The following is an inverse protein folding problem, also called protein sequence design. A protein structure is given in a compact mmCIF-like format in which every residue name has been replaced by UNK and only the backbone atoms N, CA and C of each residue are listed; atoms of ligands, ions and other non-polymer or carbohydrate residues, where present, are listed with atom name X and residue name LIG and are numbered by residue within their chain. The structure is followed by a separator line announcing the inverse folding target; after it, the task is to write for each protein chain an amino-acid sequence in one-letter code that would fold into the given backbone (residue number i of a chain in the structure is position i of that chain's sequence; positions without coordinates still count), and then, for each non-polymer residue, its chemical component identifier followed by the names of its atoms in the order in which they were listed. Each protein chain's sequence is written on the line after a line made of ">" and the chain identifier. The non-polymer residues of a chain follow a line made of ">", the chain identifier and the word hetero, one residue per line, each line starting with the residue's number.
data_IF_679727231307
#
_entry.id   IF_679727231307
#
_cell.length_a   1.000
_cell.length_b   1.000
_cell.length_c   1.000
_cell.angle_alpha   90.00
_cell.angle_beta   90.00
_cell.angle_gamma   90.00
#
_symmetry.space_group_name_H-M   'P 1'
#
loop_
_entity.id
_entity.type
_entity.pdbx_description
1 polymer ?
#
# COMPACT_ATOMS: atom_id res chain seq x y z
N UNK A 1 17.88 10.70 15.22
CA UNK A 1 17.47 10.22 14.24
C UNK A 1 18.97 8.84 13.77
N UNK A 2 18.76 7.80 13.46
CA UNK A 2 19.86 7.31 13.61
C UNK A 2 20.07 7.16 11.90
N UNK A 3 21.70 7.23 11.16
CA UNK A 3 22.32 7.43 9.81
C UNK A 3 21.36 6.23 9.29
N UNK A 4 21.14 5.41 9.07
CA UNK A 4 20.55 4.38 9.06
C UNK A 4 18.42 5.13 8.57
N UNK A 5 17.74 5.63 9.44
CA UNK A 5 16.48 6.47 8.66
C UNK A 5 16.73 7.00 7.88
N UNK A 6 18.12 7.82 8.12
CA UNK A 6 18.69 9.39 7.60
C UNK A 6 18.74 8.86 5.86
N UNK A 7 19.21 7.79 5.94
CA UNK A 7 19.54 6.82 4.17
C UNK A 7 18.12 6.02 3.50
N UNK A 8 17.63 5.66 4.42
CA UNK A 8 16.15 5.01 4.23
C UNK A 8 15.40 5.86 3.93
N UNK A 9 15.26 7.54 4.65
CA UNK A 9 14.45 8.63 4.19
C UNK A 9 14.73 9.50 2.78
N UNK A 10 16.41 9.38 2.45
CA UNK A 10 16.65 9.72 1.04
C UNK A 10 16.43 9.05 -0.01
N UNK A 11 16.62 7.37 -0.31
CA UNK A 11 16.38 6.65 -0.58
C UNK A 11 14.47 7.08 -1.34
N UNK A 12 13.79 6.89 -0.08
CA UNK A 12 12.56 7.22 -0.17
C UNK A 12 12.21 8.30 -0.63
N UNK A 13 12.38 9.46 -0.90
CA UNK A 13 12.23 11.12 -1.77
C UNK A 13 12.80 10.59 -3.35
N UNK A 14 13.68 10.17 -3.48
CA UNK A 14 14.41 10.10 -4.41
C UNK A 14 13.96 9.03 -5.38
N UNK A 15 13.60 8.15 -4.75
CA UNK A 15 12.86 6.91 -5.74
C UNK A 15 11.41 7.42 -5.74
N UNK A 16 10.60 8.12 -5.19
CA UNK A 16 9.21 8.57 -5.04
C UNK A 16 8.94 9.48 -5.98
N UNK A 17 10.06 10.67 -5.76
CA UNK A 17 10.11 11.58 -6.95
C UNK A 17 10.44 11.21 -8.08
N UNK A 18 11.10 10.85 -8.83
CA UNK A 18 11.83 10.12 -9.95
C UNK A 18 10.70 9.47 -10.26
N UNK A 19 9.68 8.36 -9.39
CA UNK A 19 8.75 7.76 -9.93
C UNK A 19 7.13 8.31 -10.68
N UNK A 20 6.91 9.56 -9.28
CA UNK A 20 5.91 10.83 -9.74
C UNK A 20 6.09 11.34 -10.89
N UNK A 21 7.25 11.99 -11.37
CA UNK A 21 7.97 12.49 -12.58
C UNK A 21 7.41 11.80 -13.88
N UNK A 22 7.83 10.55 -13.70
CA UNK A 22 7.14 9.69 -14.81
C UNK A 22 5.97 9.08 -15.24
N UNK A 23 5.41 8.85 -13.76
CA UNK A 23 3.78 8.53 -14.09
C UNK A 23 2.60 9.62 -14.08
N UNK A 24 2.89 10.63 -13.84
CA UNK A 24 2.16 12.02 -13.46
C UNK A 24 1.64 12.25 -14.82
N UNK A 25 1.63 11.98 -16.11
CA UNK A 25 0.75 11.79 -17.26
C UNK A 25 -0.14 10.71 -17.17
N UNK A 26 -0.03 9.31 -16.59
CA UNK A 26 -1.00 8.05 -15.97
C UNK A 26 -1.67 8.56 -15.23
N UNK A 27 -1.37 9.38 -14.21
CA UNK A 27 -2.24 9.79 -12.98
C UNK A 27 -2.76 10.66 -13.11
N UNK A 28 -2.47 11.62 -14.36
CA UNK A 28 -3.72 12.42 -15.03
C UNK A 28 -4.85 11.79 -15.67
N UNK A 29 -4.75 10.72 -16.89
CA UNK A 29 -5.13 10.01 -17.25
C UNK A 29 -6.54 9.29 -16.40
N UNK A 30 -5.80 8.74 -15.52
CA UNK A 30 -6.62 8.15 -14.61
C UNK A 30 -7.37 8.81 -13.74
N UNK A 31 -7.23 10.12 -13.24
CA UNK A 31 -8.15 11.22 -12.55
C UNK A 31 -8.88 11.37 -13.10
N UNK A 32 -8.56 11.66 -14.96
CA UNK A 32 -9.82 12.30 -15.39
C UNK A 32 -10.91 11.14 -16.13
N UNK A 33 -10.65 9.98 -16.01
CA UNK A 33 -11.23 8.29 -15.80
C UNK A 33 -12.12 8.27 -14.93
N UNK A 34 -11.16 8.52 -13.73
CA UNK A 34 -12.28 8.61 -12.59
C UNK A 34 -13.18 9.56 -12.12
N UNK A 35 -13.14 10.65 -12.71
CA UNK A 35 -14.25 11.82 -12.59
C UNK A 35 -14.92 11.88 -13.67
N UNK A 36 -14.74 11.41 -15.05
CA UNK A 36 -16.07 10.96 -16.09
C UNK A 36 -16.74 9.78 -15.52
N UNK A 37 -16.37 8.94 -14.79
CA UNK A 37 -17.13 7.53 -14.97
C UNK A 37 -17.50 7.62 -13.79
N UNK A 38 -17.41 8.38 -13.03
CA UNK A 38 -18.15 8.46 -11.45
C UNK A 38 -18.38 9.26 -10.64
N UNK A 39 -19.53 10.07 -10.21
CA UNK A 39 -19.84 11.27 -9.60
C UNK A 39 -19.26 11.65 -7.76
N UNK A 40 -18.31 12.52 -7.63
CA UNK A 40 -17.74 13.13 -6.87
C UNK A 40 -16.19 12.80 -6.75
N UNK A 41 -15.45 12.67 -5.27
CA UNK A 41 -14.16 13.18 -5.46
C UNK A 41 -12.85 12.18 -6.14
N UNK A 42 -11.96 13.07 -7.09
CA UNK A 42 -10.61 11.78 -7.27
C UNK A 42 -10.25 11.01 -7.00
N UNK A 43 -10.24 11.17 -5.62
CA UNK A 43 -9.38 10.86 -4.21
C UNK A 43 -10.18 10.18 -3.56
N UNK A 44 -9.83 9.24 -2.67
CA UNK A 44 -10.27 8.23 -1.66
C UNK A 44 -9.44 8.13 -0.65
N UNK A 45 -9.45 8.82 0.71
CA UNK A 45 -8.74 8.61 2.02
C UNK A 45 -9.31 7.43 2.78
N UNK A 46 -8.41 6.64 2.99
CA UNK A 46 -8.11 5.67 3.84
C UNK A 46 -7.33 5.83 5.45
N UNK A 47 -8.12 5.98 6.52
CA UNK A 47 -7.10 5.52 7.93
C UNK A 47 -6.69 3.80 7.91
N UNK A 48 -5.17 4.24 7.94
CA UNK A 48 -4.03 3.05 8.05
C UNK A 48 -3.27 3.57 9.48
N UNK A 49 -2.33 2.37 9.34
CA UNK A 49 -1.76 2.57 10.99
C UNK A 49 0.09 2.50 9.99
N UNK A 50 0.86 3.26 10.39
CA UNK A 50 2.43 3.33 9.75
C UNK A 50 3.08 3.03 11.26
N UNK A 51 4.09 3.83 10.99
CA UNK A 51 5.18 3.67 12.56
C UNK A 51 4.78 4.17 13.59
N UNK A 52 5.05 3.62 14.88
CA UNK A 52 4.72 3.79 16.05
C UNK A 52 2.85 3.75 16.52
N UNK A 53 2.24 2.74 15.50
CA UNK A 53 1.32 2.96 16.05
C UNK A 53 -0.04 4.29 15.15
N UNK A 54 1.08 5.25 14.61
CA UNK A 54 0.60 6.64 13.94
C UNK A 54 -0.93 6.15 12.78
N UNK A 55 -1.47 7.05 13.00
CA UNK A 55 -2.88 7.03 11.85
C UNK A 55 -2.21 7.69 10.47
N UNK A 56 -2.09 7.57 9.75
CA UNK A 56 -2.17 8.69 8.48
C UNK A 56 -3.61 8.49 7.61
N UNK A 57 -3.91 9.30 6.23
CA UNK A 57 -4.67 9.17 5.54
C UNK A 57 -4.37 8.76 4.27
N UNK A 58 -3.91 7.10 3.93
CA UNK A 58 -3.65 6.83 2.86
C UNK A 58 -4.60 6.81 1.50
N UNK A 59 -3.63 7.33 0.59
CA UNK A 59 -4.32 8.30 -0.48
C UNK A 59 -4.38 6.96 -1.85
N UNK A 60 -5.83 6.86 -2.23
CA UNK A 60 -6.13 6.04 -3.58
C UNK A 60 -6.86 7.20 -4.32
N UNK A 61 -6.80 6.44 -5.96
CA UNK A 61 -7.50 7.01 -7.15
C UNK A 61 -8.76 6.14 -6.31
N UNK A 62 -10.29 6.76 -6.56
CA UNK A 62 -11.60 6.43 -6.32
C UNK A 62 -11.90 5.03 -7.06
N UNK A 63 -12.03 4.08 -6.62
CA UNK A 63 -11.99 2.92 -7.97
C UNK A 63 -14.29 2.53 -7.14
N UNK A 64 -14.00 2.96 -6.16
CA UNK A 64 -15.72 2.49 -5.65
C UNK A 64 -16.13 3.88 -5.55
N UNK A 65 -17.74 3.73 -5.72
CA UNK A 65 -19.05 5.20 -5.19
C UNK A 65 -18.79 4.90 -3.80
N UNK A 66 -19.07 6.51 -3.03
CA UNK A 66 -18.50 6.63 -1.96
C UNK A 66 -19.04 5.85 -0.50
N UNK A 67 -20.35 5.21 -0.95
CA UNK A 67 -21.39 4.68 0.04
C UNK A 67 -21.26 3.01 0.27
N UNK A 68 -20.06 2.65 -0.31
CA UNK A 68 -19.49 0.96 -0.71
C UNK A 68 -19.28 0.75 1.02
N UNK A 69 -19.00 1.88 1.89
CA UNK A 69 -18.99 0.84 3.16
C UNK A 69 -20.02 0.96 4.34
N UNK A 70 -20.77 1.58 3.75
CA UNK A 70 -22.47 2.02 4.98
C UNK A 70 -23.02 0.84 5.71
N UNK A 71 -22.48 -0.68 4.47
CA UNK A 71 -23.08 -1.48 5.79
C UNK A 71 -21.69 -2.53 6.35
N UNK A 72 -20.79 -1.79 7.11
CA UNK A 72 -19.56 -2.15 7.53
C UNK A 72 -18.78 -2.31 6.94
N UNK A 73 -17.47 -2.37 7.22
CA UNK A 73 -15.82 -2.98 6.63
C UNK A 73 -15.97 -4.16 7.03
N UNK A 74 -15.36 -5.09 5.48
CA UNK A 74 -14.76 -6.48 5.72
C UNK A 74 -13.32 -6.49 5.44
N UNK A 75 -12.84 -7.74 6.42
CA UNK A 75 -11.27 -7.72 5.86
C UNK A 75 -11.82 -8.63 4.54
N UNK A 76 -10.36 -8.80 3.37
CA UNK A 76 -10.13 -9.22 2.65
C UNK A 76 -10.95 -8.97 1.25
N UNK A 77 -12.39 -9.41 1.21
CA UNK A 77 -12.95 -9.22 -0.06
C UNK A 77 -13.43 -8.08 -0.30
N UNK A 78 -12.90 -7.87 -1.78
CA UNK A 78 -13.22 -6.25 -2.83
C UNK A 78 -13.87 -7.11 -3.53
N UNK A 79 -14.29 -8.02 -4.55
CA UNK A 79 -15.00 -8.05 -5.94
C UNK A 79 -15.74 -7.72 -6.08
N UNK A 80 -16.91 -7.57 -5.54
CA UNK A 80 -17.88 -7.61 -5.32
C UNK A 80 -18.59 -5.94 -5.53
N UNK A 81 -17.55 -5.02 -4.70
CA UNK A 81 -17.69 -3.52 -4.63
C UNK A 81 -17.41 -2.39 -5.83
N UNK A 82 -16.73 -2.78 -6.58
CA UNK A 82 -16.80 -1.68 -7.89
C UNK A 82 -18.00 -1.73 -8.79
N UNK A 83 -18.66 -0.94 -8.97
CA UNK A 83 -19.61 -0.61 -10.10
C UNK A 83 -19.26 0.12 -11.56
N UNK A 84 -18.30 0.73 -11.79
CA UNK A 84 -17.57 1.23 -12.91
C UNK A 84 -16.51 0.07 -13.31
N UNK A 85 -16.44 -0.40 -14.38
CA UNK A 85 -15.69 -1.18 -15.50
C UNK A 85 -14.39 -0.52 -15.29
N UNK A 86 -14.37 1.11 -15.68
CA UNK A 86 -13.10 2.04 -14.67
C UNK A 86 -12.37 1.28 -13.89
N UNK A 87 -13.50 1.12 -12.61
CA UNK A 87 -13.06 1.03 -11.40
C UNK A 87 -12.44 -0.17 -11.10
N UNK A 88 -12.83 -1.46 -11.64
CA UNK A 88 -12.39 -2.59 -11.91
C UNK A 88 -11.26 -2.86 -12.76
N UNK A 89 -10.96 -1.88 -13.63
CA UNK A 89 -9.42 -1.68 -14.61
C UNK A 89 -8.69 -1.35 -13.84
N UNK A 90 -8.56 -0.01 -12.97
CA UNK A 90 -7.86 0.63 -12.22
C UNK A 90 -7.40 -0.24 -10.71
N UNK A 91 -8.27 -1.07 -10.47
CA UNK A 91 -8.04 -1.90 -9.17
C UNK A 91 -6.64 -3.28 -9.95
N UNK A 92 -7.43 -3.72 -10.90
CA UNK A 92 -6.57 -4.92 -11.53
C UNK A 92 -5.39 -4.78 -12.02
N UNK A 93 -5.11 -3.43 -12.34
CA UNK A 93 -3.81 -2.98 -12.89
C UNK A 93 -3.04 -1.97 -11.31
N UNK A 94 -3.86 -1.89 -10.48
CA UNK A 94 -3.09 -0.99 -9.09
C UNK A 94 -2.84 0.01 -10.08
N UNK A 95 -3.32 0.86 -10.28
CA UNK A 95 -3.01 2.45 -10.96
C UNK A 95 -4.02 3.51 -9.83
N UNK A 96 -4.93 2.19 -8.89
CA UNK A 96 -5.47 3.14 -7.71
C UNK A 96 -4.38 3.66 -6.77
N UNK A 97 -3.32 2.79 -6.49
CA UNK A 97 -2.60 2.92 -5.82
C UNK A 97 -1.42 4.04 -5.72
N UNK A 98 -1.26 4.37 -6.75
CA UNK A 98 -0.42 5.22 -7.80
C UNK A 98 -0.20 6.69 -6.63
N UNK A 99 -1.62 6.88 -6.04
CA UNK A 99 -0.86 8.53 -5.37
C UNK A 99 -0.37 8.26 -3.99
N UNK A 100 -0.61 7.08 -3.37
CA UNK A 100 0.45 6.62 -2.36
C UNK A 100 1.93 7.09 -2.45
N UNK A 101 2.17 7.31 -3.55
CA UNK A 101 4.04 7.82 -3.52
C UNK A 101 3.50 9.36 -2.95
N UNK A 102 2.53 10.19 -2.96
CA UNK A 102 2.16 11.37 -2.20
C UNK A 102 2.86 10.98 -0.96
N UNK A 103 1.95 9.76 -0.24
CA UNK A 103 2.05 9.64 0.94
C UNK A 103 3.71 9.27 1.20
N UNK A 104 4.23 8.84 0.68
CA UNK A 104 5.90 8.75 0.68
C UNK A 104 6.26 10.28 1.13
N UNK A 105 6.60 10.66 -0.04
CA UNK A 105 6.98 12.35 0.20
C UNK A 105 6.60 13.22 1.34
N UNK A 106 5.61 12.95 1.88
CA UNK A 106 4.95 13.29 3.32
C UNK A 106 5.47 12.50 4.01
N UNK A 107 6.39 11.76 3.90
CA UNK A 107 6.74 11.10 4.87
C UNK A 107 6.08 9.89 5.90
N UNK A 108 4.74 10.12 5.58
CA UNK A 108 3.79 8.88 5.91
C UNK A 108 3.74 7.71 5.69
N UNK A 109 4.04 7.05 4.89
CA UNK A 109 4.75 5.77 4.13
C UNK A 109 6.02 5.57 3.84
N UNK A 110 7.10 4.59 3.48
CA UNK A 110 8.31 4.24 2.92
C UNK A 110 7.16 3.39 1.02
N UNK A 111 8.54 3.68 0.09
CA UNK A 111 8.46 2.70 -0.78
C UNK A 111 8.31 1.20 -0.62
N UNK A 112 9.50 1.07 0.43
CA UNK A 112 9.61 -0.57 0.62
C UNK A 112 9.59 -0.48 2.22
N UNK A 113 8.42 -1.13 2.93
CA UNK A 113 7.53 -2.05 4.10
C UNK A 113 6.76 -2.43 3.99
N UNK A 114 6.40 -3.09 5.70
CA UNK A 114 4.96 -3.32 5.85
C UNK A 114 4.14 -2.97 5.39
N UNK A 115 2.98 -3.82 4.80
CA UNK A 115 1.50 -3.25 4.36
C UNK A 115 0.98 -2.13 5.32
N UNK A 116 0.55 -1.14 5.15
CA UNK A 116 -0.44 -0.96 6.23
C UNK A 116 -1.63 -1.19 6.41
N UNK A 117 -2.24 -1.71 7.76
CA UNK A 117 -3.43 -2.05 8.15
C UNK A 117 -4.69 -1.33 8.16
N UNK A 118 -5.83 -1.18 7.98
CA UNK A 118 -6.71 -0.43 8.83
C UNK A 118 -6.54 -0.24 10.23
N UNK A 119 -6.17 0.47 10.85
CA UNK A 119 -6.89 0.73 12.56
C UNK A 119 -7.76 0.45 13.15
N UNK A 120 -8.85 -0.24 12.73
CA UNK A 120 -9.75 -0.96 13.30
C UNK A 120 -9.79 -2.43 13.29
N UNK A 121 -8.92 -2.92 12.49
CA UNK A 121 -8.52 -4.57 12.90
C UNK A 121 -6.82 -4.22 13.69
N UNK A 122 -6.74 -3.35 14.02
CA UNK A 122 -5.30 -3.48 14.32
C UNK A 122 -5.38 -4.34 16.20
N UNK A 123 -5.98 -3.74 16.99
CA UNK A 123 -6.44 -4.48 18.35
C UNK A 123 -6.71 -6.06 17.83
N UNK A 124 -7.36 -6.45 16.97
CA UNK A 124 -8.18 -7.77 16.64
C UNK A 124 -6.32 -8.68 16.45
N UNK A 125 -5.51 -8.17 15.52
CA UNK A 125 -4.79 -8.91 14.90
C UNK A 125 -3.93 -9.00 15.87
N UNK A 126 -3.13 -7.86 16.67
CA UNK A 126 -2.38 -8.10 18.17
C UNK A 126 -2.30 -8.80 18.91
N UNK A 127 -4.11 -9.23 18.98
CA UNK A 127 -4.72 -9.97 20.15
C UNK A 127 -4.26 -11.82 19.71
N UNK A 128 -4.55 -12.01 18.42
CA UNK A 128 -4.48 -12.99 17.38
C UNK A 128 -3.10 -13.57 17.32
N UNK A 129 -1.88 -12.90 16.73
CA UNK A 129 -0.74 -12.59 16.11
C UNK A 129 -0.04 -12.68 17.15
N UNK A 130 1.31 -13.27 17.51
CA UNK A 130 2.61 -13.14 18.21
C UNK A 130 3.33 -11.97 17.85
N UNK A 131 3.85 -11.04 18.54
CA UNK A 131 4.67 -9.89 18.20
C UNK A 131 4.01 -9.26 16.76
N UNK A 132 2.81 -8.99 16.46
CA UNK A 132 2.03 -8.39 15.19
C UNK A 132 2.78 -6.93 15.46
N UNK A 133 2.59 -6.34 16.47
CA UNK A 133 3.47 -4.69 16.38
C UNK A 133 4.31 -4.47 16.10
N UNK A 134 5.22 -5.54 16.46
CA UNK A 134 6.78 -5.35 15.64
C UNK A 134 6.96 -4.71 14.66
N UNK A 135 6.00 -4.67 13.42
CA UNK A 135 5.59 -4.46 12.15
C UNK A 135 5.60 -2.76 12.03
N UNK A 136 4.91 -2.16 13.18
CA UNK A 136 4.99 -1.06 13.26
C UNK A 136 6.36 0.12 14.05
N UNK A 137 7.13 -0.59 14.10
CA UNK A 137 8.61 -0.17 14.17
C UNK A 137 9.13 0.18 12.99
N UNK A 138 9.02 0.42 11.83
CA UNK A 138 9.46 0.92 10.29
C UNK A 138 7.90 1.46 9.87
N UNK A 139 8.13 2.24 8.87
CA UNK A 139 7.23 2.87 7.91
C UNK A 139 6.88 1.85 6.99
N UNK A 140 4.96 2.14 7.11
CA UNK A 140 4.03 1.35 6.31
C UNK A 140 4.89 1.22 4.68
N UNK A 141 4.88 -0.01 3.75
CA UNK A 141 5.36 -0.05 2.75
C UNK A 141 4.60 0.11 1.66
N UNK A 142 4.50 0.80 0.10
CA UNK A 142 3.42 0.67 -0.70
C UNK A 142 4.09 -0.59 -1.63
N UNK A 143 5.39 -0.94 -1.49
CA UNK A 143 5.41 -2.74 -1.52
C UNK A 143 6.22 -3.58 -0.39
N UNK A 144 6.29 -4.53 -0.21
CA UNK A 144 7.00 -5.10 0.57
C UNK A 144 7.62 -6.54 0.56
N UNK A 145 7.99 -7.20 1.69
CA UNK A 145 8.88 -8.44 1.39
C UNK A 145 7.71 -9.34 1.10
N UNK A 146 6.57 -9.37 2.40
CA UNK A 146 5.66 -10.08 2.18
C UNK A 146 4.59 -10.17 0.95
N UNK A 147 4.66 -9.21 -0.03
CA UNK A 147 3.60 -8.72 -1.13
C UNK A 147 4.77 -9.57 -2.29
N UNK A 148 5.67 -9.18 -2.61
CA UNK A 148 7.04 -9.85 -3.50
C UNK A 148 6.87 -11.39 -3.35
N UNK A 149 6.32 -12.30 -1.96
CA UNK A 149 6.04 -13.97 -2.06
C UNK A 149 4.91 -13.61 -1.87
N UNK A 150 3.95 -13.15 -2.84
CA UNK A 150 2.31 -13.85 -2.67
C UNK A 150 1.64 -13.81 -1.49
N UNK A 151 1.81 -12.88 -0.27
CA UNK A 151 1.36 -12.79 0.95
C UNK A 151 0.72 -11.60 0.69
N UNK A 152 -0.08 -11.20 0.32
CA UNK A 152 -1.02 -10.08 -0.49
C UNK A 152 -2.57 -10.30 -0.42
N UNK A 153 -3.61 -9.67 -0.22
CA UNK A 153 -5.10 -9.62 -0.33
C UNK A 153 -5.36 -10.82 0.40
N UNK A 154 -6.27 -11.94 0.26
CA UNK A 154 -6.91 -12.74 0.85
C UNK A 154 -5.79 -13.76 1.07
N UNK A 155 -4.69 -13.36 1.93
CA UNK A 155 -3.89 -14.67 2.73
C UNK A 155 -3.29 -15.04 3.79
N UNK A 156 -2.74 -15.69 4.69
CA UNK A 156 -2.97 -15.70 5.72
C UNK A 156 -2.05 -14.94 6.00
N UNK A 157 -3.11 -14.17 7.15
CA UNK A 157 -1.99 -12.81 7.81
C UNK A 157 -0.70 -13.02 8.89
N UNK A 158 -0.65 -14.03 9.21
CA UNK A 158 0.31 -14.81 10.03
C UNK A 158 1.89 -15.19 9.37
N UNK A 159 1.37 -15.35 8.26
CA UNK A 159 2.33 -15.79 7.18
C UNK A 159 3.19 -14.34 6.68
N UNK A 160 2.20 -13.47 6.60
CA UNK A 160 2.18 -12.44 6.14
C UNK A 160 3.37 -11.27 7.42
N UNK A 161 3.19 -11.31 8.25
CA UNK A 161 3.55 -10.95 9.54
C UNK A 161 5.09 -11.79 9.95
N UNK A 162 4.99 -13.07 9.42
CA UNK A 162 6.32 -13.57 9.60
C UNK A 162 7.81 -12.94 7.94
N UNK A 163 6.94 -12.52 7.26
CA UNK A 163 7.72 -12.28 6.12
C UNK A 163 7.97 -10.46 6.62
N UNK A 164 7.03 -10.04 7.11
CA UNK A 164 7.29 -8.37 7.16
C UNK A 164 8.03 -8.33 8.07
N UNK A 165 8.07 -9.25 9.53
CA UNK A 165 9.03 -9.16 10.57
C UNK A 165 10.92 -9.28 10.56
N UNK A 166 10.52 -10.42 9.16
CA UNK A 166 12.19 -10.92 8.65
C UNK A 166 12.78 -9.83 7.95
N UNK A 167 11.80 -8.81 6.95
CA UNK A 167 12.49 -7.94 6.53
C UNK A 167 12.89 -6.78 7.15
N UNK A 168 12.08 -6.43 8.42
CA UNK A 168 12.58 -6.03 9.37
C UNK A 168 13.62 -6.08 10.08
N UNK A 169 14.00 -7.32 10.22
CA UNK A 169 15.18 -7.81 11.04
C UNK A 169 16.11 -7.58 9.76
N UNK A 170 15.98 -7.98 8.67
CA UNK A 170 17.26 -8.41 7.41
C UNK A 170 17.46 -7.04 7.07
N UNK A 171 16.80 -6.00 7.37
CA UNK A 171 16.88 -4.61 6.13
C UNK A 171 18.28 -4.25 6.12
N UNK A 172 18.25 -4.39 4.46
CA UNK A 172 19.36 -3.11 3.86
C UNK A 172 19.16 -2.56 3.03
N UNK A 173 19.70 -1.39 1.95
CA UNK A 173 19.18 -0.61 1.08
C UNK A 173 19.30 -1.67 0.07
N UNK A 174 20.58 -2.73 0.14
CA UNK A 174 19.97 -3.67 -1.37
C UNK A 174 19.13 -4.26 -1.59
N UNK A 175 18.52 -5.01 0.03
CA UNK A 175 17.18 -5.23 0.30
C UNK A 175 15.89 -4.62 -0.59
N UNK A 176 15.83 -3.47 -0.35
CA UNK A 176 14.71 -2.56 -0.94
C UNK A 176 15.26 -2.55 -1.78
N UNK A 177 16.05 -2.42 -3.16
CA UNK A 177 16.52 -2.38 -4.60
C UNK A 177 16.11 -3.59 -4.57
N UNK A 178 16.07 -4.65 -4.25
CA UNK A 178 15.77 -6.05 -4.83
C UNK A 178 13.77 -6.37 -4.94
N UNK A 179 13.73 -5.75 -3.77
CA UNK A 179 11.88 -5.47 -3.47
C UNK A 179 11.28 -4.77 -4.56
N UNK A 180 12.01 -3.80 -4.79
CA UNK A 180 11.54 -2.97 -5.87
C UNK A 180 11.58 -3.55 -7.17
N UNK A 181 13.29 -4.11 -7.41
CA UNK A 181 13.07 -5.01 -9.04
C UNK A 181 12.23 -6.15 -9.30
N UNK A 182 12.09 -6.61 -7.94
CA UNK A 182 11.06 -8.04 -7.99
C UNK A 182 9.46 -7.79 -8.37
N UNK A 183 9.16 -6.53 -7.44
CA UNK A 183 7.82 -5.86 -8.05
C UNK A 183 7.87 -5.53 -9.19
N UNK A 184 8.74 -4.85 -10.21
CA UNK A 184 8.50 -4.57 -11.52
C UNK A 184 8.27 -5.42 -12.35
N UNK A 185 9.08 -7.63 -12.17
CA UNK A 185 8.93 -7.85 -12.61
C UNK A 185 7.61 -9.02 -12.04
N UNK A 186 7.61 -9.00 -11.02
CA UNK A 186 6.61 -10.05 -10.45
C UNK A 186 5.11 -9.33 -10.68
N UNK A 187 5.20 -8.32 -10.70
CA UNK A 187 4.05 -7.59 -10.32
C UNK A 187 2.93 -7.30 -11.98
N UNK A 188 3.91 -7.98 -13.03
CA UNK A 188 3.14 -8.37 -14.36
C UNK A 188 2.47 -9.61 -14.29
N UNK A 189 3.11 -11.01 -13.17
CA UNK A 189 3.05 -12.29 -13.52
C UNK A 189 1.62 -12.72 -12.22
N UNK A 190 2.05 -12.26 -11.27
CA UNK A 190 0.91 -12.27 -9.92
C UNK A 190 -0.31 -12.33 -10.17
N UNK A 191 -0.93 -14.26 -9.97
CA UNK A 191 -2.30 -13.94 -10.17
C UNK A 191 -2.98 -13.90 -8.90
N UNK A 192 -2.52 -13.35 -7.71
CA UNK A 192 -3.55 -12.82 -6.63
C UNK A 192 -3.24 -11.49 -6.47
N UNK A 193 -3.30 -10.51 -6.82
CA UNK A 193 -3.66 -9.26 -7.58
C UNK A 193 -4.85 -8.22 -7.41
N UNK A 194 -5.65 -9.63 -7.07
CA UNK A 194 -7.51 -9.10 -6.49
C UNK A 194 -7.91 -9.41 -5.74
#
# INVERSE_FOLDING_TARGET
>A
MTLYTAIKRAEDIVVATIILILISPIMLIVAIGVKVTSPGPIFYRQTRVTLHNKNFKMLKFRSMPTNTEQNGVQWGSSKSKTNTKFGQFIRATSLDELPQFLNVLKGNMSIVGPRPERDIFIDKFAQEIPNYNEKHKVKAGITGWAQINGWRGDTSLEKRIEFDLDYIKNWTLWLDIKIIFLKIFKGFINKNAH
#
